data_IF_690822886121
#
_entry.id   IF_690822886121
#
_cell.length_a   1.000
_cell.length_b   1.000
_cell.length_c   1.000
_cell.angle_alpha   90.00
_cell.angle_beta   90.00
_cell.angle_gamma   90.00
#
_symmetry.space_group_name_H-M   'P 1'
#
loop_
_entity.id
_entity.type
_entity.pdbx_description
1 polymer ?
#
# COMPACT_ATOMS: atom_id res chain seq x y z
N UNK A 1 66.05 53.29 -104.69
CA UNK A 1 66.54 52.17 -105.54
C UNK A 1 65.56 50.90 -105.66
N UNK A 2 64.26 51.28 -105.98
CA UNK A 2 63.56 50.13 -106.09
C UNK A 2 63.47 50.11 -107.64
N UNK A 3 63.68 50.90 -108.73
CA UNK A 3 63.38 51.20 -110.19
C UNK A 3 64.28 50.63 -110.67
N UNK A 4 65.48 49.66 -110.22
CA UNK A 4 66.47 49.54 -110.80
C UNK A 4 65.89 47.64 -111.12
N UNK A 5 65.47 47.18 -109.74
CA UNK A 5 65.42 45.98 -110.11
C UNK A 5 63.96 45.79 -110.57
N UNK A 6 63.29 46.49 -110.79
CA UNK A 6 61.99 46.35 -111.74
C UNK A 6 62.28 45.95 -113.31
N UNK A 7 63.61 47.16 -113.61
CA UNK A 7 63.89 47.25 -114.98
C UNK A 7 64.94 45.15 -115.36
N UNK A 8 65.33 45.24 -114.40
CA UNK A 8 65.94 43.74 -114.54
C UNK A 8 65.14 43.06 -114.51
N UNK A 9 63.98 42.58 -114.33
CA UNK A 9 62.98 41.76 -114.37
C UNK A 9 62.64 41.70 -115.70
N UNK A 10 61.89 42.96 -116.20
CA UNK A 10 61.48 43.66 -117.13
C UNK A 10 62.63 42.70 -118.88
N UNK A 11 63.58 42.98 -118.55
CA UNK A 11 64.69 42.45 -119.66
C UNK A 11 64.31 41.38 -119.91
N UNK A 12 64.57 40.47 -118.76
CA UNK A 12 64.56 38.72 -118.48
C UNK A 12 63.08 38.04 -119.11
N UNK A 13 62.32 38.84 -118.82
CA UNK A 13 61.09 38.93 -119.17
C UNK A 13 60.60 39.01 -120.82
N UNK A 14 61.17 40.10 -121.35
CA UNK A 14 61.43 39.90 -122.75
C UNK A 14 62.41 39.21 -123.55
N UNK A 15 63.57 38.89 -123.00
CA UNK A 15 64.68 37.51 -123.31
C UNK A 15 63.62 36.09 -123.80
N UNK A 16 63.38 36.05 -122.46
CA UNK A 16 62.34 35.10 -122.73
C UNK A 16 61.17 34.84 -123.93
N UNK A 17 60.49 36.01 -124.66
CA UNK A 17 59.89 36.44 -125.25
C UNK A 17 60.69 36.48 -126.83
N UNK A 18 61.38 36.44 -126.50
CA UNK A 18 62.30 37.04 -127.67
C UNK A 18 63.05 35.41 -128.24
N UNK A 19 63.42 34.68 -127.53
CA UNK A 19 64.18 33.31 -128.05
C UNK A 19 63.75 31.70 -127.05
N UNK A 20 62.57 32.40 -126.97
CA UNK A 20 62.08 30.76 -126.68
C UNK A 20 60.44 30.41 -127.63
N UNK A 21 60.64 29.81 -128.60
CA UNK A 21 59.95 28.65 -129.67
C UNK A 21 61.13 27.88 -129.75
N UNK A 22 60.28 26.45 -129.04
CA UNK A 22 60.02 25.50 -130.29
C UNK A 22 59.25 24.28 -128.64
N UNK A 23 58.38 23.43 -128.32
CA UNK A 23 57.64 23.16 -129.24
C UNK A 23 56.37 22.51 -128.33
N UNK A 24 54.93 22.57 -128.73
CA UNK A 24 53.98 22.03 -127.84
C UNK A 24 53.72 20.47 -127.81
N UNK A 25 52.95 20.07 -127.23
CA UNK A 25 52.43 18.38 -126.67
C UNK A 25 52.09 18.58 -125.31
N UNK A 26 51.15 18.36 -124.31
CA UNK A 26 49.69 17.64 -124.69
C UNK A 26 48.94 17.56 -123.70
N UNK A 27 47.51 17.63 -123.25
CA UNK A 27 46.59 17.36 -122.66
C UNK A 27 47.18 16.18 -122.05
N UNK A 28 47.10 15.93 -120.66
CA UNK A 28 46.77 14.61 -119.76
C UNK A 28 45.40 14.03 -119.64
N UNK A 29 44.75 13.79 -121.00
CA UNK A 29 43.73 12.62 -120.75
C UNK A 29 44.18 11.43 -120.49
N UNK A 30 43.61 11.28 -118.91
CA UNK A 30 43.66 10.08 -118.47
C UNK A 30 43.43 8.73 -119.05
N UNK A 31 43.88 8.62 -120.28
CA UNK A 31 43.94 7.36 -120.94
C UNK A 31 44.12 5.63 -120.01
N UNK A 32 42.86 5.50 -119.28
CA UNK A 32 43.33 3.90 -118.68
C UNK A 32 43.61 3.12 -119.24
N UNK A 33 44.89 2.69 -119.57
CA UNK A 33 45.92 1.53 -120.26
C UNK A 33 45.22 0.34 -120.01
N UNK A 34 44.77 -0.25 -118.58
CA UNK A 34 44.24 -1.20 -118.27
C UNK A 34 42.82 -1.28 -117.29
N UNK A 35 41.67 -0.85 -118.10
CA UNK A 35 40.60 -0.58 -117.07
C UNK A 35 40.12 -1.80 -115.66
N UNK A 36 40.62 -2.88 -116.27
CA UNK A 36 39.92 -3.76 -115.06
C UNK A 36 40.94 -3.54 -113.19
N UNK A 37 42.08 -3.25 -113.94
CA UNK A 37 43.03 -3.45 -112.47
C UNK A 37 42.71 -1.78 -111.78
N UNK A 38 42.67 -0.91 -112.62
CA UNK A 38 42.54 0.64 -112.52
C UNK A 38 40.81 0.90 -111.51
N UNK A 39 39.96 0.60 -112.31
CA UNK A 39 39.07 1.03 -112.13
C UNK A 39 38.19 -0.14 -110.42
N UNK A 40 38.51 -1.58 -110.86
CA UNK A 40 38.81 -2.24 -110.05
C UNK A 40 38.70 -1.78 -108.68
N UNK A 41 40.20 -1.34 -108.38
CA UNK A 41 40.78 -1.19 -106.91
C UNK A 41 39.52 0.29 -106.76
N UNK A 42 39.60 1.23 -107.14
CA UNK A 42 38.64 2.24 -107.01
C UNK A 42 37.17 2.06 -106.41
N UNK A 43 36.40 1.54 -107.17
CA UNK A 43 35.08 0.73 -106.77
C UNK A 43 35.40 -0.48 -105.79
N UNK A 44 36.60 -1.13 -105.54
CA UNK A 44 36.77 -1.77 -104.32
C UNK A 44 36.55 -0.93 -102.96
N UNK A 45 37.59 0.27 -103.05
CA UNK A 45 37.69 1.47 -102.42
C UNK A 45 36.57 2.10 -101.66
N UNK A 46 36.29 2.51 -102.35
CA UNK A 46 34.62 3.01 -102.65
C UNK A 46 34.02 2.08 -101.56
N UNK A 47 33.19 0.46 -101.75
CA UNK A 47 32.82 -0.41 -101.26
C UNK A 47 33.27 -0.96 -100.20
N UNK A 48 34.83 -0.93 -99.54
CA UNK A 48 35.36 -1.12 -98.18
C UNK A 48 35.17 -0.75 -97.33
N UNK A 49 34.04 1.01 -96.66
CA UNK A 49 33.83 1.14 -95.48
C UNK A 49 32.69 0.26 -95.55
N UNK A 50 31.29 -0.11 -96.57
CA UNK A 50 30.24 -0.76 -96.60
C UNK A 50 31.00 -2.40 -96.10
N UNK A 51 31.05 -3.15 -96.83
CA UNK A 51 31.94 -4.08 -95.96
C UNK A 51 32.65 -4.34 -94.63
N UNK A 52 33.02 -3.32 -94.20
CA UNK A 52 33.86 -3.48 -93.15
C UNK A 52 32.94 -3.03 -91.97
N UNK A 53 31.71 -2.84 -92.38
CA UNK A 53 30.68 -1.65 -91.02
C UNK A 53 29.82 -3.09 -91.48
N UNK A 54 29.50 -3.82 -92.26
CA UNK A 54 28.85 -5.25 -92.39
C UNK A 54 29.37 -6.19 -91.38
N UNK A 55 31.00 -6.80 -91.86
CA UNK A 55 31.46 -7.54 -90.95
C UNK A 55 31.16 -7.45 -89.65
N UNK A 56 31.85 -5.59 -89.07
CA UNK A 56 31.53 -5.29 -87.85
C UNK A 56 30.18 -5.65 -87.35
N UNK A 57 29.20 -5.43 -87.67
CA UNK A 57 27.55 -5.43 -87.31
C UNK A 57 27.40 -6.66 -87.20
N UNK A 58 27.90 -7.86 -87.86
CA UNK A 58 27.91 -9.14 -88.19
C UNK A 58 28.68 -9.94 -86.62
N UNK A 59 30.21 -9.11 -86.53
CA UNK A 59 30.62 -9.73 -85.21
C UNK A 59 30.34 -9.35 -84.07
N UNK A 60 29.45 -8.11 -84.05
CA UNK A 60 28.88 -7.16 -83.05
C UNK A 60 27.34 -8.21 -82.87
N UNK A 61 26.69 -8.60 -83.93
CA UNK A 61 25.88 -9.83 -83.53
C UNK A 61 26.18 -10.96 -83.26
N UNK A 62 27.29 -11.76 -83.80
CA UNK A 62 27.84 -13.03 -82.79
C UNK A 62 28.38 -12.73 -81.31
N UNK A 63 28.63 -11.56 -81.27
CA UNK A 63 29.16 -11.51 -79.51
C UNK A 63 27.74 -11.16 -78.86
N UNK A 64 26.89 -10.48 -79.38
CA UNK A 64 25.46 -10.20 -78.97
C UNK A 64 24.80 -11.58 -78.45
N UNK A 65 24.74 -13.03 -79.13
CA UNK A 65 24.30 -14.07 -79.28
C UNK A 65 24.85 -14.80 -78.26
N UNK A 66 26.32 -14.97 -78.51
CA UNK A 66 27.19 -15.27 -77.36
C UNK A 66 26.95 -14.71 -75.82
N UNK A 67 26.54 -13.47 -75.66
CA UNK A 67 26.47 -12.85 -74.74
C UNK A 67 24.77 -13.50 -73.68
N UNK A 68 23.71 -13.18 -74.85
CA UNK A 68 22.72 -14.08 -74.73
C UNK A 68 22.47 -15.09 -74.45
N UNK A 69 23.38 -16.17 -74.80
CA UNK A 69 23.47 -17.77 -74.46
C UNK A 69 24.15 -17.56 -72.63
N UNK A 70 24.79 -16.93 -72.54
CA UNK A 70 25.51 -16.83 -71.60
C UNK A 70 24.45 -16.26 -70.14
N UNK A 71 23.68 -15.51 -70.77
CA UNK A 71 22.57 -14.52 -69.98
C UNK A 71 21.96 -15.69 -69.55
N UNK A 72 21.68 -16.72 -70.42
CA UNK A 72 20.46 -17.83 -70.42
C UNK A 72 20.76 -19.05 -69.12
N UNK A 73 22.13 -19.57 -69.86
CA UNK A 73 22.67 -20.19 -69.16
C UNK A 73 23.00 -20.36 -67.81
N UNK A 74 23.57 -18.74 -67.36
CA UNK A 74 23.46 -18.26 -65.95
C UNK A 74 22.11 -18.32 -65.25
N UNK A 75 20.77 -18.11 -66.19
CA UNK A 75 19.45 -17.64 -65.55
C UNK A 75 18.83 -19.22 -65.04
N UNK A 76 19.35 -20.65 -66.22
CA UNK A 76 18.91 -21.44 -65.92
C UNK A 76 19.67 -22.49 -64.57
N UNK A 77 21.12 -21.57 -64.43
CA UNK A 77 21.57 -22.46 -62.82
C UNK A 77 21.18 -21.37 -61.84
N UNK A 78 20.91 -20.25 -62.09
CA UNK A 78 20.30 -19.67 -60.74
C UNK A 78 18.74 -20.44 -60.37
N UNK A 79 18.03 -20.77 -61.40
CA UNK A 79 16.38 -21.41 -60.93
C UNK A 79 16.88 -22.87 -60.53
N UNK A 80 17.71 -23.44 -60.96
CA UNK A 80 18.21 -24.64 -59.83
C UNK A 80 18.65 -24.27 -58.57
N UNK A 81 19.21 -23.00 -58.49
CA UNK A 81 19.32 -23.04 -56.76
C UNK A 81 18.47 -22.16 -56.62
N UNK A 82 17.75 -21.75 -56.90
CA UNK A 82 16.57 -21.13 -56.18
C UNK A 82 15.48 -22.09 -55.44
N UNK A 83 15.26 -23.33 -56.82
CA UNK A 83 14.51 -24.52 -56.31
C UNK A 83 15.08 -24.88 -55.07
N UNK A 84 16.86 -25.59 -55.11
CA UNK A 84 17.24 -25.99 -53.93
C UNK A 84 16.72 -25.10 -52.96
N UNK A 85 16.92 -23.83 -52.68
CA UNK A 85 16.62 -22.87 -51.70
C UNK A 85 15.06 -22.85 -51.35
N UNK A 86 14.15 -22.98 -51.87
CA UNK A 86 12.94 -23.76 -51.70
C UNK A 86 12.78 -24.81 -51.06
N UNK A 87 13.37 -25.72 -51.89
CA UNK A 87 13.25 -27.51 -51.03
C UNK A 87 14.21 -27.50 -49.61
N UNK A 88 14.71 -26.55 -49.15
CA UNK A 88 15.85 -26.05 -48.04
C UNK A 88 14.91 -25.22 -47.15
N UNK A 89 13.99 -24.41 -47.51
CA UNK A 89 13.27 -23.65 -46.55
C UNK A 89 11.89 -24.91 -46.12
N UNK A 90 11.65 -25.45 -47.08
CA UNK A 90 10.54 -26.52 -46.57
C UNK A 90 11.17 -26.95 -45.67
N UNK A 91 12.17 -27.99 -45.50
CA UNK A 91 12.99 -28.54 -44.52
C UNK A 91 13.05 -28.19 -43.43
N UNK A 92 13.15 -26.97 -43.51
CA UNK A 92 13.32 -25.82 -42.42
C UNK A 92 11.90 -25.73 -41.68
N UNK A 93 11.07 -25.57 -42.35
CA UNK A 93 9.53 -25.71 -42.00
C UNK A 93 9.19 -26.51 -41.08
N UNK A 94 9.39 -27.39 -41.77
CA UNK A 94 9.01 -28.95 -40.94
C UNK A 94 9.60 -29.52 -40.02
N UNK A 95 10.93 -29.23 -39.70
CA UNK A 95 11.30 -29.30 -38.85
C UNK A 95 11.02 -28.63 -38.11
N UNK A 96 11.13 -27.26 -37.52
CA UNK A 96 10.69 -26.46 -36.56
C UNK A 96 9.54 -26.77 -36.19
N UNK A 97 8.40 -27.26 -36.90
CA UNK A 97 7.57 -27.97 -36.54
C UNK A 97 7.11 -28.80 -35.56
N UNK A 98 8.19 -30.13 -35.68
CA UNK A 98 8.84 -31.13 -35.22
C UNK A 98 9.02 -30.36 -33.84
N UNK A 99 10.11 -29.33 -34.25
CA UNK A 99 10.85 -29.07 -32.94
C UNK A 99 9.64 -28.52 -31.79
N UNK A 100 8.92 -27.93 -32.26
CA UNK A 100 7.65 -27.02 -31.78
C UNK A 100 6.47 -28.23 -31.15
N UNK A 101 6.52 -29.47 -31.20
CA UNK A 101 5.67 -29.82 -31.14
C UNK A 101 6.66 -31.23 -30.03
N UNK A 102 7.43 -31.48 -30.15
CA UNK A 102 8.12 -31.96 -28.87
C UNK A 102 8.84 -31.39 -28.16
N UNK A 103 8.94 -30.25 -27.81
CA UNK A 103 9.26 -29.33 -26.70
C UNK A 103 7.55 -28.83 -26.27
N UNK A 104 6.87 -28.38 -26.69
CA UNK A 104 5.13 -28.76 -26.00
C UNK A 104 5.08 -29.89 -25.10
N UNK A 105 5.16 -31.30 -26.11
CA UNK A 105 5.16 -32.19 -25.25
C UNK A 105 5.97 -33.01 -23.96
N UNK A 106 7.31 -32.13 -24.04
CA UNK A 106 8.07 -32.20 -22.64
C UNK A 106 7.74 -31.15 -21.61
N UNK A 107 6.82 -29.83 -22.40
CA UNK A 107 6.88 -29.01 -21.48
C UNK A 107 5.35 -29.15 -20.78
N UNK A 108 4.43 -30.14 -21.43
CA UNK A 108 3.39 -30.85 -20.52
C UNK A 108 3.79 -31.82 -19.67
N UNK A 109 4.24 -32.56 -20.20
CA UNK A 109 5.17 -33.61 -19.41
C UNK A 109 5.71 -33.17 -18.02
N UNK A 110 6.93 -31.83 -17.95
CA UNK A 110 7.39 -31.21 -17.00
C UNK A 110 5.82 -30.70 -16.28
N UNK A 111 5.31 -30.20 -16.67
CA UNK A 111 4.17 -29.43 -15.94
C UNK A 111 3.34 -30.63 -14.82
N UNK A 112 3.02 -31.48 -15.86
CA UNK A 112 2.40 -32.56 -14.86
C UNK A 112 2.92 -33.11 -14.40
N UNK A 113 4.30 -33.27 -14.12
CA UNK A 113 5.23 -34.08 -12.87
C UNK A 113 5.07 -32.98 -11.76
N UNK A 114 5.62 -31.44 -12.03
CA UNK A 114 5.76 -30.60 -10.72
C UNK A 114 4.43 -30.40 -9.97
N UNK A 115 3.34 -30.45 -10.99
CA UNK A 115 1.85 -30.50 -10.60
C UNK A 115 1.19 -31.62 -9.07
N UNK A 116 1.51 -32.60 -9.93
CA UNK A 116 1.89 -34.33 -9.01
C UNK A 116 2.48 -33.80 -7.96
N UNK A 117 4.03 -33.77 -7.70
CA UNK A 117 4.93 -33.23 -6.91
C UNK A 117 4.43 -32.09 -6.15
N UNK A 118 4.04 -31.01 -6.38
CA UNK A 118 2.89 -30.28 -5.34
C UNK A 118 2.04 -30.25 -4.71
N UNK A 119 1.24 -31.22 -5.43
CA UNK A 119 0.24 -31.88 -4.75
C UNK A 119 0.47 -32.81 -3.63
N UNK A 120 1.45 -33.60 -3.56
CA UNK A 120 1.79 -34.66 -2.37
C UNK A 120 2.36 -33.78 -1.39
N UNK A 121 3.33 -33.17 -2.11
CA UNK A 121 4.16 -31.96 -0.96
C UNK A 121 2.79 -31.19 -0.21
N UNK A 122 1.70 -30.41 -0.75
CA UNK A 122 0.88 -29.48 0.20
C UNK A 122 0.06 -30.61 0.48
N UNK A 123 -0.43 -32.23 0.24
CA UNK A 123 -1.00 -32.92 1.04
C UNK A 123 -0.18 -33.44 2.86
N UNK A 124 1.23 -33.60 2.30
CA UNK A 124 1.51 -33.80 3.21
C UNK A 124 1.71 -32.56 4.41
N UNK A 125 2.03 -31.50 3.92
CA UNK A 125 1.98 -29.96 4.92
C UNK A 125 0.98 -29.65 5.59
N UNK A 126 -0.52 -30.29 4.57
CA UNK A 126 -1.59 -30.01 5.55
C UNK A 126 -1.99 -31.11 6.04
N UNK A 127 -1.51 -32.03 6.13
CA UNK A 127 -1.39 -33.46 7.46
C UNK A 127 -1.02 -32.81 8.28
N UNK A 128 0.48 -32.24 8.05
CA UNK A 128 1.31 -31.94 9.59
C UNK A 128 0.68 -30.87 10.23
N UNK A 129 0.16 -29.96 9.41
CA UNK A 129 -0.45 -28.77 10.01
C UNK A 129 -1.97 -29.56 11.04
N UNK A 130 -2.81 -30.43 10.26
CA UNK A 130 -3.84 -30.93 11.07
C UNK A 130 -3.07 -31.15 12.28
N UNK A 131 -2.10 -32.40 12.10
CA UNK A 131 -1.60 -32.77 13.58
C UNK A 131 -1.11 -32.01 14.73
N UNK A 132 -0.16 -30.97 13.91
CA UNK A 132 0.01 -30.25 15.09
C UNK A 132 -1.11 -29.61 16.20
N UNK A 133 -2.12 -28.92 14.88
CA UNK A 133 -3.49 -28.19 15.31
C UNK A 133 -4.29 -29.25 16.53
N UNK A 134 -3.89 -30.64 16.10
CA UNK A 134 -5.05 -31.03 16.84
C UNK A 134 -4.02 -31.55 18.47
N UNK A 135 -2.78 -31.53 18.02
CA UNK A 135 -2.11 -31.90 20.06
C UNK A 135 -2.49 -30.54 20.27
N UNK A 136 -2.37 -29.35 19.91
CA UNK A 136 -2.55 -28.02 20.56
C UNK A 136 -3.81 -28.08 21.24
N UNK A 137 -4.92 -28.66 20.37
CA UNK A 137 -6.29 -28.49 20.95
C UNK A 137 -6.49 -29.52 22.24
N UNK A 138 -5.92 -30.80 22.16
CA UNK A 138 -5.74 -31.68 22.60
C UNK A 138 -5.04 -30.97 24.81
N UNK A 139 -3.98 -30.05 24.49
CA UNK A 139 -3.09 -29.34 25.69
C UNK A 139 -3.71 -28.22 25.72
N UNK A 140 -4.47 -27.26 25.06
CA UNK A 140 -5.60 -26.51 25.47
C UNK A 140 -6.48 -27.17 26.51
N UNK A 141 -7.39 -28.11 25.46
CA UNK A 141 -8.46 -28.43 26.50
C UNK A 141 -7.87 -29.35 27.94
N UNK A 142 -6.84 -29.90 28.11
CA UNK A 142 -6.08 -30.37 29.26
C UNK A 142 -6.01 -29.07 30.47
N UNK A 143 -5.36 -28.06 29.97
CA UNK A 143 -5.20 -26.52 30.37
C UNK A 143 -6.88 -26.04 31.14
N UNK A 144 -7.45 -26.26 30.34
CA UNK A 144 -8.75 -25.63 30.15
C UNK A 144 -9.45 -26.61 31.45
N UNK A 145 -9.37 -27.81 32.02
CA UNK A 145 -9.73 -28.45 32.99
C UNK A 145 -8.92 -28.54 34.44
N UNK A 146 -7.96 -28.62 33.97
CA UNK A 146 -6.88 -27.97 35.03
C UNK A 146 -7.40 -26.88 35.70
N UNK A 147 -7.58 -25.85 35.36
CA UNK A 147 -8.09 -24.38 35.52
C UNK A 147 -9.38 -24.61 35.88
N UNK A 148 -10.03 -25.02 35.85
CA UNK A 148 -11.69 -25.29 36.05
C UNK A 148 -11.55 -26.35 37.48
N UNK A 149 -10.82 -27.34 37.65
CA UNK A 149 -10.32 -27.53 38.70
C UNK A 149 -10.43 -27.06 39.90
N UNK A 150 -9.41 -26.36 39.71
CA UNK A 150 -8.64 -25.58 40.78
C UNK A 150 -9.67 -24.03 41.29
N UNK A 151 -10.50 -23.71 39.94
CA UNK A 151 -10.91 -23.14 40.31
C UNK A 151 -12.10 -23.27 41.41
N UNK A 152 -12.72 -24.42 40.64
CA UNK A 152 -13.78 -25.08 41.56
C UNK A 152 -13.40 -25.02 43.90
N UNK A 153 -12.39 -25.83 43.89
CA UNK A 153 -11.50 -26.03 44.65
C UNK A 153 -11.31 -24.27 45.12
N UNK A 154 -10.63 -23.44 45.16
CA UNK A 154 -10.70 -22.14 45.43
C UNK A 154 -12.48 -21.29 45.68
N UNK A 155 -13.65 -22.02 44.86
CA UNK A 155 -14.79 -21.38 45.20
C UNK A 155 -15.22 -22.15 46.31
N UNK A 156 -15.09 -23.31 46.41
CA UNK A 156 -15.71 -24.12 47.71
C UNK A 156 -14.74 -23.89 48.87
N UNK A 157 -13.49 -23.09 49.06
CA UNK A 157 -12.42 -22.79 50.42
C UNK A 157 -13.11 -21.37 50.10
N UNK A 158 -13.31 -20.43 49.39
CA UNK A 158 -13.83 -19.13 49.49
C UNK A 158 -15.11 -18.83 50.31
N UNK A 159 -16.42 -19.95 49.67
CA UNK A 159 -17.25 -19.65 50.11
C UNK A 159 -17.06 -20.60 51.83
N UNK A 160 -16.32 -21.29 52.39
CA UNK A 160 -15.74 -21.88 53.54
C UNK A 160 -15.27 -20.91 54.80
N UNK A 161 -14.70 -20.25 53.61
CA UNK A 161 -14.10 -18.77 54.82
C UNK A 161 -14.99 -17.67 54.83
N UNK A 162 -16.02 -17.91 54.14
CA UNK A 162 -16.62 -16.62 53.96
C UNK A 162 -18.36 -17.07 55.53
N UNK A 163 -18.58 -18.06 55.29
CA UNK A 163 -19.56 -18.92 56.34
C UNK A 163 -18.72 -18.60 57.22
N UNK A 164 -17.32 -19.20 58.06
CA UNK A 164 -16.96 -18.73 58.92
C UNK A 164 -16.74 -17.37 59.39
N UNK A 165 -16.44 -16.57 57.93
CA UNK A 165 -16.28 -14.95 58.87
C UNK A 165 -17.81 -14.25 59.11
N UNK A 166 -18.87 -15.03 58.25
CA UNK A 166 -20.15 -14.59 59.02
C UNK A 166 -20.10 -15.27 60.58
N UNK A 167 -20.03 -16.46 60.52
CA UNK A 167 -20.48 -16.97 61.61
C UNK A 167 -20.01 -16.16 63.14
N UNK A 168 -18.48 -15.92 62.63
CA UNK A 168 -17.40 -15.17 63.73
C UNK A 168 -18.38 -13.47 63.87
N UNK A 169 -19.15 -13.01 62.91
CA UNK A 169 -19.27 -11.97 62.75
C UNK A 169 -20.38 -11.99 63.96
N UNK A 170 -21.20 -12.98 63.57
CA UNK A 170 -22.22 -13.06 64.54
C UNK A 170 -22.84 -13.38 65.53
N UNK A 171 -21.14 -13.96 66.00
CA UNK A 171 -20.94 -14.46 67.80
C UNK A 171 -20.79 -13.38 68.23
N UNK A 172 -20.29 -12.40 67.60
CA UNK A 172 -19.65 -11.04 68.41
C UNK A 172 -20.58 -10.24 68.97
N UNK A 173 -20.00 -9.61 70.06
CA UNK A 173 -20.65 -9.05 71.59
C UNK A 173 -21.13 -7.76 70.58
N UNK A 174 -22.10 -7.05 69.74
CA UNK A 174 -22.21 -5.69 69.36
C UNK A 174 -22.20 -4.68 70.45
N UNK A 175 -21.13 -3.76 70.77
CA UNK A 175 -21.39 -3.03 71.95
C UNK A 175 -22.01 -1.50 70.86
N UNK A 176 -22.74 -1.12 71.54
CA UNK A 176 -23.69 0.12 70.94
C UNK A 176 -23.15 0.88 71.77
N UNK A 177 -22.33 2.25 71.78
CA UNK A 177 -22.19 3.66 73.02
C UNK A 177 -23.65 4.22 72.67
N UNK A 178 -23.56 5.08 74.23
CA UNK A 178 -24.72 5.13 74.52
C UNK A 178 -25.38 6.47 74.15
N UNK A 179 -26.17 6.29 74.05
CA UNK A 179 -27.40 7.63 72.95
C UNK A 179 -27.51 6.92 71.65
N UNK A 180 -26.41 6.12 70.83
CA UNK A 180 -27.03 5.66 69.81
C UNK A 180 -28.26 5.10 69.74
N UNK A 181 -29.30 5.34 68.91
CA UNK A 181 -30.05 5.03 68.21
C UNK A 181 -30.65 3.63 66.72
N UNK A 182 -30.86 2.28 66.73
CA UNK A 182 -31.05 1.73 65.21
C UNK A 182 -32.20 2.55 64.84
N UNK A 183 -31.84 2.99 63.72
CA UNK A 183 -32.73 3.37 62.72
C UNK A 183 -32.24 2.92 61.63
N UNK A 184 -33.86 1.87 60.53
CA UNK A 184 -32.99 1.25 59.31
C UNK A 184 -31.77 0.40 59.79
N UNK A 185 -30.51 0.20 59.50
CA UNK A 185 -30.01 -0.24 59.18
C UNK A 185 -28.70 -0.07 59.77
N UNK A 186 -28.79 1.23 60.27
CA UNK A 186 -27.33 1.96 60.92
C UNK A 186 -27.93 2.45 62.12
N UNK A 187 -27.02 3.07 62.70
CA UNK A 187 -27.16 3.57 64.30
C UNK A 187 -27.00 4.66 64.52
N UNK A 188 -27.92 6.04 64.75
CA UNK A 188 -27.49 7.26 64.70
C UNK A 188 -27.88 8.31 66.07
N UNK A 189 -27.02 8.90 66.25
CA UNK A 189 -26.74 9.94 67.59
C UNK A 189 -28.06 11.23 67.16
N UNK A 190 -29.09 11.62 67.46
CA UNK A 190 -29.18 13.14 66.94
C UNK A 190 -28.79 14.10 68.25
N UNK A 191 -28.05 15.09 68.18
CA UNK A 191 -27.37 15.46 68.95
C UNK A 191 -28.41 16.87 68.77
N UNK A 192 -29.44 17.53 69.55
CA UNK A 192 -30.40 18.64 69.64
C UNK A 192 -29.60 19.56 70.83
N UNK A 193 -29.03 19.12 71.44
CA UNK A 193 -28.58 19.94 73.01
C UNK A 193 -27.32 20.89 72.52
N UNK A 194 -26.44 20.45 71.90
CA UNK A 194 -25.27 21.46 71.39
C UNK A 194 -24.95 21.85 70.16
N UNK A 195 -24.30 22.96 69.97
CA UNK A 195 -24.29 23.51 68.42
C UNK A 195 -23.00 23.74 68.68
N UNK A 196 -22.42 23.25 67.28
CA UNK A 196 -21.46 23.61 67.17
C UNK A 196 -20.97 23.65 65.41
N UNK A 197 -20.38 24.45 65.08
CA UNK A 197 -19.34 24.29 63.65
C UNK A 197 -19.82 23.25 62.71
N UNK A 198 -19.49 22.86 61.54
CA UNK A 198 -19.54 21.57 61.04
C UNK A 198 -18.44 20.65 61.63
N UNK A 199 -17.19 21.62 61.66
CA UNK A 199 -15.80 20.93 61.57
C UNK A 199 -15.77 20.23 63.60
N UNK A 200 -16.33 21.07 64.33
CA UNK A 200 -16.54 20.98 66.01
C UNK A 200 -17.92 19.65 65.87
N UNK A 201 -18.32 20.07 65.52
CA UNK A 201 -19.71 18.42 65.30
C UNK A 201 -18.91 16.90 64.62
N UNK A 202 -18.19 17.22 63.54
CA UNK A 202 -17.61 16.11 63.48
C UNK A 202 -16.83 15.31 64.52
N UNK A 203 -15.84 16.32 64.70
CA UNK A 203 -14.87 16.06 66.09
C UNK A 203 -15.50 15.51 66.91
N UNK A 204 -16.63 16.23 67.33
CA UNK A 204 -17.59 15.24 68.55
C UNK A 204 -18.23 14.21 67.99
N UNK A 205 -18.39 14.11 67.05
CA UNK A 205 -19.04 12.69 66.80
C UNK A 205 -17.53 11.28 66.37
N UNK A 206 -16.51 12.03 65.98
CA UNK A 206 -15.19 11.29 65.97
C UNK A 206 -15.25 10.73 67.43
N UNK A 207 -14.46 11.76 68.19
CA UNK A 207 -14.82 11.25 70.18
C UNK A 207 -15.89 10.03 70.46
N UNK A 208 -16.51 10.04 69.90
CA UNK A 208 -17.56 8.78 70.13
C UNK A 208 -17.56 7.62 69.30
N UNK A 209 -16.44 7.67 68.77
CA UNK A 209 -16.14 6.56 67.36
C UNK A 209 -17.01 6.60 66.21
N UNK A 210 -17.49 7.98 65.77
CA UNK A 210 -19.02 7.83 64.73
C UNK A 210 -18.24 9.56 63.69
N UNK A 211 -19.27 9.35 62.67
CA UNK A 211 -19.23 10.69 62.07
C UNK A 211 -20.30 11.23 61.75
N UNK A 212 -20.18 12.73 61.54
CA UNK A 212 -21.91 13.02 60.91
C UNK A 212 -22.08 12.01 59.51
N UNK A 213 -23.79 12.09 59.78
CA UNK A 213 -24.36 11.02 59.31
C UNK A 213 -24.21 11.84 57.97
N UNK A 214 -24.16 10.20 57.24
CA UNK A 214 -24.65 10.16 55.42
C UNK A 214 -25.47 9.27 55.11
N UNK A 215 -26.29 9.64 54.30
CA UNK A 215 -27.53 8.37 53.64
C UNK A 215 -27.26 7.59 52.58
N UNK A 216 -27.50 6.24 52.66
CA UNK A 216 -26.83 5.68 51.65
C UNK A 216 -28.10 5.48 50.60
N UNK A 217 -29.21 5.98 51.11
CA UNK A 217 -30.55 5.51 49.80
C UNK A 217 -31.99 6.67 50.84
N UNK A 218 -32.55 6.80 50.15
CA UNK A 218 -33.74 7.60 50.75
C UNK A 218 -34.40 6.97 51.63
N UNK A 219 -34.56 5.96 51.77
CA UNK A 219 -35.47 5.28 52.50
C UNK A 219 -34.53 5.22 54.15
N UNK A 220 -33.08 5.67 54.38
CA UNK A 220 -32.63 5.98 55.16
C UNK A 220 -32.71 7.67 55.93
N UNK A 221 -32.69 8.11 54.97
CA UNK A 221 -32.43 9.97 55.04
C UNK A 221 -33.83 9.74 55.34
N UNK A 222 -35.15 9.56 54.78
CA UNK A 222 -36.47 9.50 55.23
C UNK A 222 -36.57 9.40 56.87
N UNK A 223 -36.14 7.74 57.13
CA UNK A 223 -36.08 7.34 58.42
C UNK A 223 -35.81 7.92 59.70
N UNK A 224 -34.29 9.01 59.32
CA UNK A 224 -34.17 9.59 60.21
C UNK A 224 -34.72 10.94 60.19
N UNK A 225 -34.53 11.41 58.92
CA UNK A 225 -35.60 13.08 58.65
C UNK A 225 -37.11 13.11 59.62
N UNK A 226 -37.69 11.65 59.51
CA UNK A 226 -39.12 11.90 60.31
C UNK A 226 -38.71 12.28 61.83
N UNK A 227 -37.56 11.73 62.49
CA UNK A 227 -37.41 11.83 64.06
C UNK A 227 -36.97 12.88 64.65
N UNK A 228 -36.27 13.87 63.38
CA UNK A 228 -36.06 14.82 63.24
C UNK A 228 -37.36 16.77 62.90
N UNK A 229 -38.40 16.37 62.88
CA UNK A 229 -38.84 16.86 61.99
C UNK A 229 -39.49 18.53 62.33
N UNK A 230 -38.84 18.69 63.82
CA UNK A 230 -39.44 20.06 64.70
C UNK A 230 -38.52 21.10 64.00
N UNK A 231 -38.95 21.71 63.49
CA UNK A 231 -38.47 23.01 62.47
C UNK A 231 -36.74 23.15 62.85
N UNK A 232 -36.20 22.43 62.93
CA UNK A 232 -34.83 22.22 63.60
C UNK A 232 -33.66 22.09 62.20
N UNK A 233 -32.62 22.46 62.47
CA UNK A 233 -31.88 22.37 61.27
C UNK A 233 -30.39 21.67 61.75
N UNK A 234 -30.43 20.68 61.24
CA UNK A 234 -29.17 19.51 61.63
C UNK A 234 -27.79 19.53 60.66
N UNK A 235 -26.40 19.72 60.84
CA UNK A 235 -25.98 19.19 59.98
C UNK A 235 -25.49 17.92 59.61
N UNK A 236 -25.70 17.50 58.21
CA UNK A 236 -25.08 16.34 58.23
C UNK A 236 -23.43 16.35 57.05
N UNK A 237 -23.24 14.95 57.47
CA UNK A 237 -21.40 14.91 56.60
C UNK A 237 -21.33 15.12 55.34
N UNK A 238 -21.81 15.46 54.88
CA UNK A 238 -21.43 16.20 53.49
C UNK A 238 -21.05 17.72 53.34
N UNK A 239 -19.76 18.10 53.00
CA UNK A 239 -18.84 19.09 52.87
C UNK A 239 -18.47 19.03 51.30
N UNK A 240 -18.00 20.69 50.52
CA UNK A 240 -17.47 20.67 49.56
C UNK A 240 -15.97 20.92 50.46
N UNK A 241 -15.03 20.47 49.48
CA UNK A 241 -12.96 20.28 49.69
C UNK A 241 -12.72 21.52 49.00
N UNK A 242 -12.01 22.50 48.86
CA UNK A 242 -10.81 23.40 48.42
C UNK A 242 -11.37 22.81 46.58
N UNK A 243 -11.04 21.57 46.14
CA UNK A 243 -11.43 22.04 44.88
C UNK A 243 -12.84 21.77 44.14
N UNK A 244 -13.61 22.18 45.16
CA UNK A 244 -15.15 22.31 44.65
C UNK A 244 -15.46 20.42 44.58
N UNK A 245 -15.14 19.69 45.20
CA UNK A 245 -15.78 18.09 44.77
C UNK A 245 -16.30 18.26 46.26
N UNK A 246 -17.96 17.66 46.11
CA UNK A 246 -18.48 16.99 47.73
C UNK A 246 -17.95 15.52 48.07
N UNK A 247 -17.73 16.16 49.70
CA UNK A 247 -17.12 14.69 49.87
C UNK A 247 -17.87 14.42 51.53
N UNK A 248 -17.55 13.33 52.42
CA UNK A 248 -18.49 12.66 53.69
C UNK A 248 -17.25 12.83 54.70
N UNK A 249 -18.20 13.22 55.95
CA UNK A 249 -17.24 13.39 57.00
C UNK A 249 -16.41 11.86 56.96
N UNK A 250 -16.61 10.80 56.79
CA UNK A 250 -16.03 9.37 56.91
C UNK A 250 -15.02 9.41 55.63
N UNK A 251 -14.95 10.13 54.60
CA UNK A 251 -14.10 9.78 53.28
C UNK A 251 -14.97 9.97 51.89
N UNK A 252 -13.92 9.21 51.47
CA UNK A 252 -14.23 9.49 49.75
C UNK A 252 -15.26 8.83 49.11
N UNK A 253 -16.18 7.50 49.67
CA UNK A 253 -16.73 6.72 48.60
C UNK A 253 -17.96 7.62 48.40
N UNK A 254 -18.68 7.22 46.75
CA UNK A 254 -19.83 7.76 46.69
C UNK A 254 -20.94 7.37 47.19
N UNK A 255 -21.93 8.12 47.32
CA UNK A 255 -23.30 8.11 48.00
C UNK A 255 -24.43 8.68 46.67
N UNK A 256 -25.24 7.95 47.18
CA UNK A 256 -26.38 8.49 46.48
C UNK A 256 -26.95 10.10 46.53
N UNK A 257 -26.98 10.50 47.86
CA UNK A 257 -27.33 11.38 48.26
C UNK A 257 -26.31 12.38 47.39
N UNK A 258 -25.03 12.13 47.18
CA UNK A 258 -24.00 12.86 46.68
C UNK A 258 -24.59 13.51 45.10
N UNK A 259 -25.19 12.65 44.71
CA UNK A 259 -25.73 12.75 43.25
C UNK A 259 -26.64 13.55 43.23
N UNK A 260 -27.77 13.10 43.83
CA UNK A 260 -28.91 14.35 44.05
C UNK A 260 -28.48 15.48 44.49
N UNK A 261 -27.56 15.82 45.34
CA UNK A 261 -26.69 17.07 45.35
C UNK A 261 -26.00 18.03 44.72
N UNK A 262 -25.80 16.99 43.60
CA UNK A 262 -24.85 17.26 42.26
C UNK A 262 -26.02 18.06 41.41
N UNK A 263 -27.14 17.58 41.73
CA UNK A 263 -28.43 17.99 40.78
C UNK A 263 -28.96 19.20 41.54
N UNK A 264 -28.75 20.25 42.22
CA UNK A 264 -29.41 21.05 43.20
C UNK A 264 -28.29 21.90 43.33
N UNK A 265 -27.18 22.38 42.72
CA UNK A 265 -26.36 23.87 42.67
C UNK A 265 -26.40 24.58 41.42
N UNK A 266 -26.37 25.73 41.40
CA UNK A 266 -26.37 26.47 40.51
C UNK A 266 -25.04 27.70 41.30
N UNK A 267 -25.23 27.83 42.55
CA UNK A 267 -24.26 29.00 42.95
C UNK A 267 -23.43 28.63 44.21
N UNK A 268 -21.88 28.60 43.99
CA UNK A 268 -21.08 28.01 44.58
C UNK A 268 -20.60 28.81 45.50
N UNK A 269 -21.28 29.31 46.87
CA UNK A 269 -20.73 29.89 47.72
C UNK A 269 -21.15 29.27 49.02
N UNK A 270 -21.51 28.17 49.29
CA UNK A 270 -22.57 27.35 50.18
C UNK A 270 -21.11 26.03 50.44
N UNK A 271 -21.13 25.60 51.87
CA UNK A 271 -19.92 24.36 51.55
C UNK A 271 -20.24 23.11 52.28
N UNK A 272 -21.21 23.40 53.06
CA UNK A 272 -21.68 22.26 54.14
C UNK A 272 -23.41 21.71 53.66
N UNK A 273 -23.76 21.01 54.66
CA UNK A 273 -25.33 20.31 54.04
C UNK A 273 -25.81 20.10 55.20
N UNK A 274 -27.18 20.45 55.14
CA UNK A 274 -27.73 20.51 56.62
C UNK A 274 -29.22 20.06 56.47
N UNK A 275 -29.96 19.30 57.24
CA UNK A 275 -31.66 18.77 57.43
C UNK A 275 -32.22 19.73 57.71
N UNK A 276 -32.92 20.44 56.40
CA UNK A 276 -34.25 21.13 57.47
C UNK A 276 -35.84 20.36 57.16
N UNK A 277 -36.59 19.99 57.52
CA UNK A 277 -38.16 19.94 56.70
C UNK A 277 -38.01 18.84 56.22
N UNK A 278 -37.61 17.50 56.63
CA UNK A 278 -37.63 16.15 55.52
C UNK A 278 -36.64 16.84 54.12
N UNK A 279 -35.87 17.77 53.74
CA UNK A 279 -35.30 17.80 53.00
C UNK A 279 -33.95 18.66 53.22
N UNK A 280 -32.86 19.24 52.17
CA UNK A 280 -31.99 19.13 52.34
C UNK A 280 -31.15 20.40 51.79
N UNK A 281 -30.78 20.92 52.35
CA UNK A 281 -29.98 22.66 51.76
C UNK A 281 -28.04 22.79 52.04
N UNK A 282 -28.23 23.81 51.23
CA UNK A 282 -26.86 24.01 51.91
C UNK A 282 -26.77 25.11 52.60
N UNK A 283 -25.57 25.62 53.52
CA UNK A 283 -25.27 26.73 54.20
C UNK A 283 -24.10 26.66 54.47
N UNK A 284 -23.42 28.06 55.29
CA UNK A 284 -22.15 28.51 55.36
C UNK A 284 -21.82 28.00 56.96
N UNK A 285 -19.86 27.08 56.67
CA UNK A 285 -19.60 26.58 57.59
C UNK A 285 -19.81 27.60 59.05
N UNK A 286 -19.68 28.82 59.06
CA UNK A 286 -20.03 29.44 60.13
C UNK A 286 -20.94 29.67 61.39
N UNK A 287 -21.92 28.98 60.71
CA UNK A 287 -23.18 28.55 61.71
C UNK A 287 -22.71 27.78 62.82
N UNK A 288 -22.86 27.43 63.90
CA UNK A 288 -23.47 26.55 64.97
C UNK A 288 -24.82 26.00 64.82
N UNK A 289 -24.99 24.72 64.84
CA UNK A 289 -25.91 23.91 64.39
C UNK A 289 -25.71 22.77 65.87
N UNK A 290 -27.12 22.10 65.91
CA UNK A 290 -27.41 21.11 66.02
C UNK A 290 -26.90 19.90 65.25
N UNK A 291 -26.77 18.48 65.39
CA UNK A 291 -26.06 17.44 64.31
C UNK A 291 -26.10 16.41 64.60
N UNK A 292 -26.18 15.38 63.47
CA UNK A 292 -26.62 14.28 63.60
C UNK A 292 -25.23 13.13 63.32
N UNK A 293 -24.97 12.30 64.23
CA UNK A 293 -23.80 11.48 64.02
C UNK A 293 -24.48 9.95 64.05
N UNK A 294 -23.37 9.53 62.70
CA UNK A 294 -23.38 7.71 62.62
C UNK A 294 -22.21 6.89 62.80
N UNK A 295 -22.47 5.35 63.05
CA UNK A 295 -21.60 4.78 63.22
C UNK A 295 -21.77 3.72 62.26
N UNK A 296 -20.33 4.04 61.94
CA UNK A 296 -20.19 3.16 60.73
C UNK A 296 -19.47 1.34 60.76
N UNK A 297 -19.06 1.13 61.72
CA UNK A 297 -19.14 -0.19 62.54
C UNK A 297 -19.93 -0.14 64.05
N UNK A 298 -19.94 -0.96 64.68
CA UNK A 298 -20.12 -1.40 65.85
C UNK A 298 -19.05 -1.71 66.34
N UNK A 299 -18.17 -1.23 67.58
CA UNK A 299 -17.52 -1.99 68.49
C UNK A 299 -17.20 -3.41 68.62
N UNK A 300 -16.44 -4.20 67.89
CA UNK A 300 -16.24 -5.24 68.02
C UNK A 300 -14.98 -5.45 69.52
N UNK A 301 -15.55 -6.21 70.37
CA UNK A 301 -14.91 -6.09 71.67
C UNK A 301 -13.21 -7.62 71.41
#
# INVERSE_FOLDING_TARGET
MCWLRIYFLCLVVTFCILFGVSHSTSDSICVLSDAPQQCGAFCLAALHPLYDQYSKSRQQEHSQEAMVKMIEDFRTEQKKIVNSEEAILKIIADSRAEQKELVNDSQEAMVKIIAESQAEQKEAMVKMIEDFRTEQKELLNHYYLDVRELLNELAANLTSTARRDESTLQSMPVTVPPGFQKIGSKYFLIEDNEWKTWTGAEETCREKGSHLATFRNEDEFEAVARRVHNETIFWLGYRRNSKGEMVRAAGKEESFMMRRLGELNQNGYNENVILYNLSIYYTNYKFALPFICQLDTVQER
#
